data_IF_474538485276
#
_entry.id   IF_474538485276
#
_cell.length_a   1.000
_cell.length_b   1.000
_cell.length_c   1.000
_cell.angle_alpha   90.00
_cell.angle_beta   90.00
_cell.angle_gamma   90.00
#
_symmetry.space_group_name_H-M   'P 1'
#
loop_
_entity.id
_entity.type
_entity.pdbx_description
1 polymer ?
#
# COMPACT_ATOMS: atom_id res chain seq x y z
N UNK A 1 -8.86 -16.47 -7.47
CA UNK A 1 -8.02 -15.41 -7.28
C UNK A 1 -9.01 -13.82 -6.90
N UNK A 2 -8.86 -13.37 -5.74
CA UNK A 2 -9.66 -11.88 -6.05
C UNK A 2 -8.93 -11.37 -5.48
N UNK A 3 -8.77 -10.01 -6.32
CA UNK A 3 -7.53 -9.22 -6.81
C UNK A 3 -7.44 -8.19 -5.39
N UNK A 4 -6.17 -8.67 -4.93
CA UNK A 4 -6.31 -7.48 -3.69
C UNK A 4 -6.43 -6.29 -3.83
N UNK A 5 -7.72 -5.13 -3.72
CA UNK A 5 -7.61 -4.05 -3.74
C UNK A 5 -6.44 -3.18 -3.19
N UNK A 6 -5.82 -3.63 -2.43
CA UNK A 6 -4.59 -2.61 -1.86
C UNK A 6 -3.67 -2.52 -2.92
N UNK A 7 -3.65 -4.16 -3.79
CA UNK A 7 -2.58 -3.81 -4.86
C UNK A 7 -2.84 -3.18 -6.11
N UNK A 8 -3.74 -2.17 -6.17
CA UNK A 8 -4.29 -1.36 -7.25
C UNK A 8 -3.73 -0.13 -7.08
N UNK A 9 -3.65 0.23 -6.11
CA UNK A 9 -3.64 1.85 -5.21
C UNK A 9 -2.17 2.15 -5.57
N UNK A 10 -1.22 1.44 -5.10
CA UNK A 10 0.43 1.71 -5.34
C UNK A 10 1.10 1.52 -6.69
N UNK A 11 0.69 1.16 -7.67
CA UNK A 11 1.11 1.17 -8.72
C UNK A 11 1.28 2.32 -9.76
N UNK A 12 0.02 3.46 -9.21
CA UNK A 12 -0.08 4.70 -10.21
C UNK A 12 0.92 5.91 -10.18
N UNK A 13 1.50 5.96 -9.28
CA UNK A 13 2.55 7.56 -9.05
C UNK A 13 3.79 6.98 -9.75
N UNK A 14 4.33 5.75 -10.24
CA UNK A 14 5.51 5.56 -10.72
C UNK A 14 5.56 5.03 -11.93
N UNK A 15 4.44 4.72 -12.80
CA UNK A 15 4.29 4.36 -14.25
C UNK A 15 5.06 5.15 -15.13
N UNK A 16 5.07 6.82 -14.60
CA UNK A 16 5.72 7.51 -15.43
C UNK A 16 6.99 7.50 -16.26
N UNK A 17 8.02 6.29 -16.29
CA UNK A 17 9.26 5.96 -16.58
C UNK A 17 9.15 4.60 -17.41
N UNK A 18 8.08 4.00 -17.65
CA UNK A 18 8.02 2.50 -18.29
C UNK A 18 6.76 3.12 -19.44
N UNK A 19 7.66 3.65 -20.80
CA UNK A 19 6.65 3.61 -21.85
C UNK A 19 5.50 2.73 -22.35
N UNK A 20 4.55 2.27 -21.03
CA UNK A 20 3.33 2.16 -21.86
C UNK A 20 2.50 2.81 -21.45
N UNK A 21 1.44 3.11 -22.23
CA UNK A 21 0.21 4.31 -21.96
C UNK A 21 -0.75 3.39 -21.18
N UNK A 22 -0.75 3.52 -19.84
CA UNK A 22 -2.01 3.31 -18.89
C UNK A 22 -2.55 4.17 -18.80
N UNK A 23 -3.88 4.62 -19.53
CA UNK A 23 -4.82 5.59 -19.31
C UNK A 23 -4.92 5.68 -18.05
N UNK A 24 -4.50 6.77 -17.33
CA UNK A 24 -5.06 7.21 -15.58
C UNK A 24 -5.77 7.17 -15.31
N UNK A 25 -7.00 5.54 -14.81
CA UNK A 25 -8.19 5.82 -14.24
C UNK A 25 -8.55 7.24 -12.88
N UNK A 26 -9.28 7.64 -13.42
CA UNK A 26 -9.80 9.23 -12.19
C UNK A 26 -9.60 9.04 -10.91
N UNK A 27 -9.17 9.21 -9.49
CA UNK A 27 -9.24 9.00 -8.59
C UNK A 27 -10.79 8.91 -8.09
N UNK A 28 -11.67 9.93 -8.79
CA UNK A 28 -13.13 9.32 -8.44
C UNK A 28 -13.95 7.92 -8.65
N UNK A 29 -13.07 7.38 -9.97
CA UNK A 29 -13.68 6.10 -10.46
C UNK A 29 -12.75 4.67 -9.81
N UNK A 30 -11.56 5.41 -9.48
CA UNK A 30 -11.10 4.08 -8.62
C UNK A 30 -11.52 4.11 -6.91
N UNK A 31 -12.35 5.15 -6.67
CA UNK A 31 -13.02 5.12 -5.27
C UNK A 31 -14.15 4.40 -5.39
N UNK A 32 -14.94 4.41 -6.65
CA UNK A 32 -16.28 4.10 -6.91
C UNK A 32 -16.10 1.93 -6.90
N UNK A 33 -15.31 2.03 -8.13
CA UNK A 33 -14.41 0.33 -7.72
C UNK A 33 -14.34 -0.15 -7.05
N UNK A 34 -13.42 0.31 -6.00
CA UNK A 34 -13.52 -0.16 -4.79
C UNK A 34 -14.06 -0.31 -3.73
N UNK A 35 -15.09 1.09 -3.68
CA UNK A 35 -16.74 0.75 -2.90
C UNK A 35 -17.55 -0.39 -3.10
N UNK A 36 -17.37 -0.88 -4.50
CA UNK A 36 -18.49 -1.50 -5.30
C UNK A 36 -17.75 -2.96 -4.96
N UNK A 37 -16.56 -3.05 -5.05
CA UNK A 37 -15.62 -4.42 -4.51
C UNK A 37 -16.13 -4.57 -2.90
N UNK A 38 -15.73 -3.65 -1.82
CA UNK A 38 -15.82 -3.66 -0.78
C UNK A 38 -17.26 -3.45 -0.24
N UNK A 39 -18.30 -2.97 -1.06
CA UNK A 39 -19.74 -3.13 -0.22
C UNK A 39 -20.22 -4.55 -0.64
N UNK A 40 -18.94 -5.80 -1.53
CA UNK A 40 -19.97 -7.05 -2.14
C UNK A 40 -19.11 -8.30 -1.35
N UNK A 41 -18.59 -7.50 -0.56
CA UNK A 41 -17.34 -8.97 0.24
C UNK A 41 -17.52 -8.59 1.69
N UNK A 42 -18.44 -8.40 2.21
CA UNK A 42 -19.32 -8.13 3.63
C UNK A 42 -19.44 -9.44 3.79
N UNK A 43 -18.74 -10.00 4.34
CA UNK A 43 -18.97 -11.43 5.29
C UNK A 43 -17.73 -11.30 6.08
N UNK A 44 -18.18 -11.04 7.05
CA UNK A 44 -17.06 -10.48 8.62
C UNK A 44 -16.33 -11.81 9.07
N UNK A 45 -16.17 -13.12 7.96
CA UNK A 45 -15.41 -14.05 8.83
C UNK A 45 -14.40 -14.28 8.10
N UNK A 46 -14.06 -13.12 7.23
CA UNK A 46 -12.42 -13.29 6.30
C UNK A 46 -10.93 -13.00 7.24
N UNK A 47 -9.82 -13.45 7.86
CA UNK A 47 -9.11 -12.52 7.79
C UNK A 47 -8.35 -11.58 6.91
N UNK A 48 -8.43 -10.70 7.56
CA UNK A 48 -7.76 -9.67 6.38
C UNK A 48 -6.15 -9.29 6.85
N UNK A 49 -5.48 -8.81 5.88
CA UNK A 49 -4.15 -8.49 5.89
C UNK A 49 -3.70 -7.24 4.40
N UNK A 50 -2.71 -6.59 5.69
CA UNK A 50 -2.61 -5.30 5.39
C UNK A 50 -1.27 -5.43 4.52
N UNK A 51 -0.92 -5.31 3.24
CA UNK A 51 0.61 -4.89 2.44
C UNK A 51 0.79 -3.59 2.36
N UNK A 52 1.99 -3.54 2.49
CA UNK A 52 2.42 -2.02 2.44
C UNK A 52 3.78 -1.93 1.08
N UNK A 53 3.71 -1.43 0.09
CA UNK A 53 5.09 -2.06 -0.87
C UNK A 53 5.81 -0.60 -0.71
N UNK A 54 7.50 -0.91 -0.60
CA UNK A 54 8.25 0.28 -0.74
C UNK A 54 9.22 -0.46 -1.46
N UNK A 55 8.66 0.50 -2.93
CA UNK A 55 9.79 -0.14 -3.95
C UNK A 55 11.20 0.48 -4.22
N UNK A 56 11.76 0.32 -3.34
CA UNK A 56 13.13 0.97 -3.26
C UNK A 56 14.34 0.06 -2.84
N UNK A 57 15.81 -0.28 -3.55
CA UNK A 57 16.27 -1.18 -3.07
C UNK A 57 17.63 -0.14 -3.73
N UNK A 58 18.69 -0.01 -2.78
CA UNK A 58 19.94 0.33 -3.16
C UNK A 58 20.87 -0.39 -3.48
N UNK A 59 20.47 -1.87 -3.76
CA UNK A 59 21.46 -2.60 -4.92
C UNK A 59 20.14 -3.52 -5.02
N UNK A 60 20.46 -3.61 -6.90
CA UNK A 60 18.97 -4.44 -7.89
C UNK A 60 19.83 -6.00 -7.17
N UNK A 61 19.50 -6.93 -6.92
CA UNK A 61 19.61 -8.30 -7.21
C UNK A 61 19.78 -9.41 -8.30
N UNK A 62 20.19 -9.79 -8.83
CA UNK A 62 20.43 -10.01 -10.38
C UNK A 62 19.02 -11.35 -10.79
N UNK A 63 18.71 -11.61 -9.63
CA UNK A 63 17.69 -12.40 -10.13
C UNK A 63 16.60 -11.98 -9.50
N UNK A 64 16.13 -11.14 -9.35
CA UNK A 64 14.71 -10.03 -8.63
C UNK A 64 14.36 -9.56 -9.70
N UNK A 65 12.84 -10.18 -9.77
CA UNK A 65 11.70 -9.06 -11.09
C UNK A 65 11.01 -8.37 -10.48
N UNK A 66 11.01 -7.81 -9.30
CA UNK A 66 9.85 -6.48 -8.37
C UNK A 66 10.63 -5.72 -9.22
N UNK A 67 9.41 -4.63 -9.54
CA UNK A 67 9.89 -3.71 -9.62
C UNK A 67 10.38 -2.89 -8.58
N UNK A 68 11.70 -1.72 -9.08
CA UNK A 68 12.36 -1.45 -8.43
C UNK A 68 12.61 -0.10 -8.62
N UNK A 69 12.79 1.24 -7.76
CA UNK A 69 13.99 2.18 -7.83
C UNK A 69 15.01 2.05 -7.06
N UNK A 70 15.94 3.10 -8.07
CA UNK A 70 17.17 3.91 -7.28
C UNK A 70 16.60 4.29 -6.42
N UNK A 71 17.09 4.22 -4.23
CA UNK A 71 16.88 4.92 -3.63
C UNK A 71 17.71 6.39 -3.21
N UNK A 72 17.05 7.49 -4.30
CA UNK A 72 17.24 8.57 -4.17
C UNK A 72 16.69 9.25 -2.75
N UNK A 73 17.27 9.59 -1.91
CA UNK A 73 17.04 10.70 0.00
C UNK A 73 15.41 11.25 -0.91
N UNK A 74 15.36 12.16 -1.84
CA UNK A 74 13.83 12.74 -2.44
C UNK A 74 12.88 12.02 -2.74
N UNK A 75 13.61 10.98 -3.81
CA UNK A 75 12.01 10.22 -4.25
C UNK A 75 11.63 9.35 -2.86
N UNK A 76 12.48 9.07 -1.84
CA UNK A 76 12.07 7.86 -0.83
C UNK A 76 11.08 8.91 -0.11
N UNK A 77 11.79 10.31 0.61
CA UNK A 77 10.51 11.49 1.10
C UNK A 77 9.45 11.16 0.61
N UNK A 78 9.71 11.47 -1.02
CA UNK A 78 8.04 12.01 -1.54
C UNK A 78 7.06 11.27 -1.76
N UNK A 79 7.41 9.47 -1.97
CA UNK A 79 6.75 8.38 -2.05
C UNK A 79 6.30 8.43 -0.79
N UNK A 80 7.26 8.41 0.48
CA UNK A 80 6.51 8.45 2.20
C UNK A 80 5.45 9.01 2.34
N UNK A 81 5.67 10.24 2.00
CA UNK A 81 4.16 11.61 2.16
C UNK A 81 3.43 10.61 1.46
N UNK A 82 2.58 10.07 -0.21
CA UNK A 82 1.61 9.93 -0.79
C UNK A 82 1.61 8.81 0.02
N UNK A 83 2.72 7.69 0.17
CA UNK A 83 1.94 6.34 1.11
C UNK A 83 1.39 6.65 2.35
N UNK A 84 1.90 7.93 2.97
CA UNK A 84 0.88 7.92 4.14
C UNK A 84 -0.36 8.54 4.10
N UNK A 85 -0.92 9.76 3.04
CA UNK A 85 -1.71 9.94 2.51
C UNK A 85 -2.89 8.92 2.02
N UNK A 86 -2.09 7.95 0.97
CA UNK A 86 -2.90 6.79 0.87
C UNK A 86 -3.21 5.57 2.06
N UNK A 87 -2.50 5.55 2.99
CA UNK A 87 -2.59 5.24 4.17
C UNK A 87 -4.08 5.96 4.85
N UNK A 88 -3.95 7.06 4.84
CA UNK A 88 -5.11 7.48 5.89
C UNK A 88 -6.64 7.07 5.06
N UNK A 89 -6.42 7.50 3.41
CA UNK A 89 -7.54 7.61 2.93
C UNK A 89 -8.06 5.88 2.84
N UNK A 90 -7.48 4.65 2.76
CA UNK A 90 -7.76 3.40 2.64
C UNK A 90 -8.12 3.20 4.57
N UNK A 91 -7.48 3.52 5.06
CA UNK A 91 -8.03 3.89 6.46
C UNK A 91 -9.21 3.96 6.73
N UNK A 92 -9.53 5.06 6.23
CA UNK A 92 -10.99 5.85 6.18
C UNK A 92 -12.65 5.00 6.01
N UNK A 93 -11.91 4.28 4.35
CA UNK A 93 -13.02 3.24 4.33
C UNK A 93 -13.83 2.59 5.12
N UNK A 94 -15.37 2.13 4.97
CA UNK A 94 -15.97 1.56 5.96
C UNK A 94 -15.79 -0.02 5.40
N UNK A 95 -15.08 -0.31 4.76
CA UNK A 95 -14.67 -2.22 4.69
C UNK A 95 -13.70 -2.44 5.44
N UNK A 96 -12.48 -1.18 5.85
CA UNK A 96 -11.22 -1.29 6.55
C UNK A 96 -12.21 -1.54 7.83
N UNK A 97 -12.67 -0.32 8.11
CA UNK A 97 -13.52 0.14 9.88
C UNK A 97 -14.35 -1.28 10.25
N UNK A 98 -15.14 -1.87 9.30
CA UNK A 98 -15.82 -2.87 9.62
C UNK A 98 -14.73 -3.99 9.69
N UNK A 99 -13.50 -4.33 9.93
CA UNK A 99 -13.38 -5.82 9.93
C UNK A 99 -11.65 -5.48 10.94
N UNK A 100 -11.28 -6.79 10.60
CA UNK A 100 -10.01 -6.75 11.67
C UNK A 100 -8.67 -7.39 10.91
N UNK A 101 -7.28 -6.74 10.61
CA UNK A 101 -6.80 -7.19 10.39
C UNK A 101 -5.94 -7.88 10.90
N UNK A 102 -5.54 -9.19 10.76
CA UNK A 102 -4.73 -10.03 11.05
C UNK A 102 -3.15 -10.28 10.87
N UNK A 103 -2.89 -9.70 10.11
CA UNK A 103 -1.33 -10.08 9.34
C UNK A 103 -1.25 -8.17 8.78
N UNK A 104 0.60 -7.69 9.11
CA UNK A 104 0.87 -6.26 8.20
C UNK A 104 2.12 -6.88 7.60
N UNK A 105 1.87 -7.23 5.95
CA UNK A 105 3.33 -6.99 5.60
C UNK A 105 3.65 -6.02 4.75
N UNK A 106 5.08 -5.95 5.30
CA UNK A 106 6.05 -4.20 4.45
C UNK A 106 6.81 -5.17 3.74
N UNK A 107 6.49 -5.19 2.09
CA UNK A 107 7.50 -5.76 1.34
C UNK A 107 8.14 -5.02 0.19
N UNK A 108 8.32 -5.66 -1.13
CA UNK A 108 8.64 -4.85 -2.39
C UNK A 108 10.23 -5.06 -2.64
N UNK A 109 10.82 -3.72 -2.41
CA UNK A 109 12.72 -4.06 -2.33
C UNK A 109 13.39 -4.21 -1.09
N UNK A 110 13.19 -3.07 -0.70
CA UNK A 110 14.10 -3.26 0.86
C UNK A 110 13.46 -2.18 1.41
N UNK A 111 12.00 -2.37 2.70
CA UNK A 111 11.93 -1.50 3.01
C UNK A 111 12.32 -0.40 4.49
N UNK A 112 13.48 -0.86 4.50
CA UNK A 112 14.46 -0.37 5.51
C UNK A 112 15.14 0.93 5.21
N UNK A 113 15.06 1.16 3.58
CA UNK A 113 15.47 2.41 2.99
C UNK A 113 14.49 3.26 3.24
N UNK A 114 13.48 3.53 4.20
CA UNK A 114 12.74 4.44 4.69
C UNK A 114 13.82 4.66 6.12
N UNK A 115 13.73 5.49 6.55
CA UNK A 115 14.55 6.01 7.59
C UNK A 115 14.06 5.72 9.04
N UNK A 116 14.45 5.31 9.92
CA UNK A 116 14.25 4.71 11.05
C UNK A 116 12.93 5.93 11.76
N UNK A 117 12.92 7.22 11.47
CA UNK A 117 11.81 8.21 11.65
C UNK A 117 10.30 8.00 10.75
N UNK A 118 10.81 7.75 9.66
CA UNK A 118 9.78 7.17 8.65
C UNK A 118 9.07 5.35 9.02
N UNK A 119 9.75 4.86 9.18
CA UNK A 119 9.42 3.40 9.77
C UNK A 119 8.58 3.64 10.94
N UNK A 120 8.90 4.20 11.73
CA UNK A 120 8.58 4.67 13.10
C UNK A 120 7.13 5.28 13.37
N UNK A 121 6.75 6.37 12.45
CA UNK A 121 5.55 6.94 11.98
C UNK A 121 5.16 5.60 10.89
N UNK A 122 4.96 5.22 10.28
CA UNK A 122 4.28 4.04 9.55
C UNK A 122 4.07 2.79 10.47
N UNK A 123 4.51 2.69 11.22
CA UNK A 123 4.05 1.74 11.87
C UNK A 123 3.25 2.00 13.39
N UNK A 124 3.14 3.67 13.66
CA UNK A 124 2.24 4.27 14.64
C UNK A 124 1.02 4.28 13.94
N UNK A 125 1.24 5.22 12.53
CA UNK A 125 -0.49 5.45 11.81
C UNK A 125 -0.96 3.99 11.43
N UNK A 126 -0.29 3.21 10.71
CA UNK A 126 -0.97 1.18 11.06
C UNK A 126 -2.19 1.32 12.24
N UNK A 127 -1.24 1.46 14.05
CA UNK A 127 -1.77 1.05 14.62
C UNK A 127 -3.05 1.77 15.30
N UNK A 128 -3.11 3.26 14.59
CA UNK A 128 -4.15 3.91 14.87
C UNK A 128 -4.97 4.03 13.95
N UNK A 129 -4.86 3.84 12.86
CA UNK A 129 -6.29 4.15 11.64
C UNK A 129 -6.42 2.53 11.32
N UNK A 130 -5.74 1.43 11.63
CA UNK A 130 -6.33 -0.28 11.29
C UNK A 130 -6.91 -0.52 12.45
N UNK A 131 -7.45 -1.21 12.21
CA UNK A 131 -8.19 -2.36 13.46
C UNK A 131 -7.74 -3.92 13.16
N UNK A 132 -6.64 -3.75 14.17
CA UNK A 132 -5.74 -4.86 13.95
C UNK A 132 -6.00 -5.78 15.04
N UNK A 133 -6.17 -7.31 14.97
CA UNK A 133 -6.33 -7.86 15.95
C UNK A 133 -4.97 -8.05 17.20
N UNK A 134 -5.40 -8.22 17.97
CA UNK A 134 -4.76 -9.01 19.51
C UNK A 134 -3.36 -9.30 19.40
N UNK A 135 -3.11 -10.50 18.33
CA UNK A 135 -2.44 -11.13 17.82
C UNK A 135 -1.81 -11.02 16.85
N UNK A 136 -1.96 -9.43 15.78
CA UNK A 136 -1.30 -9.55 14.55
C UNK A 136 0.21 -8.75 15.12
#
# INVERSE_FOLDING_TARGET
DSPDPLRFAFVKKHSAHAGGASVPVPSSQQQAIFSSITANSIKATNKRCLYIHVPFCRVRCTFCNFFQNAASRTLVDEYFEALMQELREKAALPWTQNGIFHAVYIGGGTPTDLSPVQVRVLGQAIRDHFPLAADC
#
